data_IF_744440934514
#
_entry.id   IF_744440934514
#
_cell.length_a   1.000
_cell.length_b   1.000
_cell.length_c   1.000
_cell.angle_alpha   90.00
_cell.angle_beta   90.00
_cell.angle_gamma   90.00
#
_symmetry.space_group_name_H-M   'P 1'
#
loop_
_entity.id
_entity.type
_entity.pdbx_description
1 polymer ?
#
# COMPACT_ATOMS: atom_id res chain seq x y z
N UNK A 1 54.81 36.65 56.69
CA UNK A 1 55.45 37.15 55.62
C UNK A 1 54.99 36.89 54.79
N UNK A 2 54.40 37.82 53.36
CA UNK A 2 54.31 39.08 53.34
C UNK A 2 55.32 39.55 51.95
N UNK A 3 54.93 39.83 51.06
CA UNK A 3 55.01 40.13 49.49
C UNK A 3 54.10 40.05 48.53
N UNK A 4 52.86 40.71 48.26
CA UNK A 4 52.88 41.87 47.54
C UNK A 4 53.10 41.29 45.81
N UNK A 5 53.07 41.66 44.36
CA UNK A 5 51.72 42.55 44.12
C UNK A 5 51.79 42.71 43.01
N UNK A 6 50.70 42.83 41.87
CA UNK A 6 50.88 43.15 40.57
C UNK A 6 49.21 42.78 39.68
N UNK A 7 49.16 44.43 40.16
CA UNK A 7 47.69 44.16 38.93
C UNK A 7 48.09 44.43 37.47
N UNK A 8 47.64 43.88 36.53
CA UNK A 8 47.16 44.64 35.34
C UNK A 8 45.65 44.47 35.21
N UNK A 9 45.07 45.45 35.15
CA UNK A 9 43.58 46.32 34.64
C UNK A 9 43.71 46.19 32.94
N UNK A 10 43.25 45.48 32.75
CA UNK A 10 42.98 45.59 31.15
C UNK A 10 41.53 46.01 30.92
N UNK A 11 41.10 46.93 30.16
CA UNK A 11 39.78 47.76 29.63
C UNK A 11 39.22 46.85 29.13
N UNK A 12 37.66 46.22 28.99
CA UNK A 12 36.50 46.65 27.68
C UNK A 12 36.56 46.21 26.94
N UNK A 13 35.83 45.25 26.33
CA UNK A 13 34.71 45.57 25.45
C UNK A 13 33.57 44.31 25.54
N UNK A 14 32.28 45.04 25.91
CA UNK A 14 31.26 44.02 25.80
C UNK A 14 30.77 44.13 24.16
N UNK A 15 31.59 42.95 23.69
CA UNK A 15 31.41 43.10 22.14
C UNK A 15 29.95 41.97 21.79
N UNK A 16 28.69 42.98 21.06
CA UNK A 16 27.62 42.35 21.18
C UNK A 16 27.89 40.74 20.29
N UNK A 17 26.68 39.90 20.37
CA UNK A 17 26.41 38.74 19.45
C UNK A 17 26.35 38.49 17.72
N UNK A 18 26.96 37.79 17.64
CA UNK A 18 26.83 37.78 16.06
C UNK A 18 26.49 36.38 16.13
N UNK A 19 25.49 35.58 16.43
CA UNK A 19 25.26 34.20 15.84
C UNK A 19 25.34 33.70 14.67
N UNK A 20 26.21 33.54 13.98
CA UNK A 20 26.41 33.16 12.77
C UNK A 20 25.59 31.80 12.35
N UNK A 21 24.78 31.84 12.42
CA UNK A 21 23.23 30.98 11.58
C UNK A 21 23.19 30.78 10.35
N UNK A 22 23.97 29.61 9.80
CA UNK A 22 23.57 28.87 8.70
C UNK A 22 24.10 29.35 7.16
N UNK A 23 24.54 28.54 6.61
CA UNK A 23 24.50 28.45 5.28
C UNK A 23 25.34 27.08 4.69
N UNK A 24 24.65 26.19 5.69
CA UNK A 24 25.11 24.60 4.89
C UNK A 24 24.28 24.61 3.57
N UNK A 25 25.30 24.17 2.36
CA UNK A 25 25.00 24.51 0.96
C UNK A 25 23.65 23.00 0.71
N UNK A 26 22.42 23.18 0.96
CA UNK A 26 21.49 22.67 0.14
C UNK A 26 21.37 21.98 -1.00
N UNK A 27 22.37 21.14 -0.96
CA UNK A 27 21.72 19.97 -2.28
C UNK A 27 21.01 19.00 -1.32
N UNK A 28 19.65 19.10 -1.74
CA UNK A 28 18.97 17.49 -1.81
C UNK A 28 17.87 18.17 -2.64
N UNK A 29 17.76 17.29 -3.83
CA UNK A 29 17.02 17.28 -4.70
C UNK A 29 15.44 17.53 -4.64
N UNK A 30 15.37 18.62 -5.79
CA UNK A 30 13.84 18.41 -6.14
C UNK A 30 13.37 18.00 -7.08
N UNK A 31 13.56 16.34 -6.76
CA UNK A 31 12.95 15.79 -6.94
C UNK A 31 12.32 14.46 -6.06
N UNK A 32 12.04 15.37 -5.13
CA UNK A 32 11.03 14.64 -3.40
C UNK A 32 9.55 14.88 -3.90
N UNK A 33 9.02 15.18 -5.24
CA UNK A 33 7.92 16.06 -5.32
C UNK A 33 6.87 15.33 -6.26
N UNK A 34 7.51 14.23 -7.12
CA UNK A 34 6.99 13.82 -8.20
C UNK A 34 6.47 12.52 -7.95
N UNK A 35 5.38 12.61 -7.33
CA UNK A 35 4.94 10.87 -7.06
C UNK A 35 4.47 10.06 -8.44
N UNK A 36 5.38 9.71 -8.77
CA UNK A 36 5.21 9.35 -10.23
C UNK A 36 4.25 8.69 -10.75
N UNK A 37 2.92 9.42 -11.87
CA UNK A 37 2.11 9.16 -12.04
C UNK A 37 1.32 7.48 -12.37
N UNK A 38 1.13 6.80 -11.12
CA UNK A 38 0.85 5.89 -10.74
C UNK A 38 -0.35 5.39 -10.78
N UNK A 39 -1.32 6.61 -11.02
CA UNK A 39 -2.84 6.57 -11.35
C UNK A 39 -3.32 6.61 -12.29
N UNK A 40 -4.10 6.48 -13.84
CA UNK A 40 -4.25 6.93 -14.55
C UNK A 40 -6.16 7.51 -14.20
N UNK A 41 -6.46 8.34 -14.11
CA UNK A 41 -7.90 8.73 -13.42
C UNK A 41 -8.91 8.10 -13.48
N UNK A 42 -8.78 7.11 -14.64
CA UNK A 42 -9.87 6.31 -14.98
C UNK A 42 -9.95 4.91 -14.69
N UNK A 43 -9.01 4.91 -14.06
CA UNK A 43 -8.63 3.19 -13.25
C UNK A 43 -9.65 2.97 -11.73
N UNK A 44 -11.08 2.00 -12.02
CA UNK A 44 -11.66 1.43 -11.25
C UNK A 44 -10.49 0.85 -9.98
N UNK A 45 -11.17 1.39 -8.65
CA UNK A 45 -10.22 0.89 -7.30
C UNK A 45 -11.21 0.60 -6.18
N UNK A 46 -10.53 -0.42 -5.76
CA UNK A 46 -10.98 -1.19 -4.92
C UNK A 46 -10.33 -1.97 -3.48
N UNK A 47 -10.36 -1.14 -2.35
CA UNK A 47 -9.57 -1.68 -1.25
C UNK A 47 -10.19 -2.79 -0.20
N UNK A 48 -9.42 -4.01 -0.12
CA UNK A 48 -10.45 -5.31 0.66
C UNK A 48 -9.39 -5.47 2.01
N UNK A 49 -9.62 -5.43 3.00
CA UNK A 49 -9.07 -6.43 4.44
C UNK A 49 -9.93 -7.73 3.69
N UNK A 50 -8.61 -8.73 4.03
CA UNK A 50 -8.87 -9.73 4.13
C UNK A 50 -7.94 -10.42 5.17
N UNK A 51 -8.24 -11.78 5.58
CA UNK A 51 -9.63 -12.58 4.79
C UNK A 51 -10.77 -12.36 5.13
N UNK A 52 -11.83 -11.97 4.61
CA UNK A 52 -13.06 -11.45 4.16
C UNK A 52 -13.95 -12.39 5.63
N UNK A 53 -15.17 -11.66 6.05
CA UNK A 53 -15.75 -12.86 7.16
C UNK A 53 -16.71 -13.25 6.04
N UNK A 54 -16.64 -14.60 6.88
CA UNK A 54 -17.65 -15.86 6.04
C UNK A 54 -19.05 -15.13 5.86
N UNK A 55 -19.45 -15.17 4.46
CA UNK A 55 -20.62 -14.45 4.14
C UNK A 55 -21.75 -15.51 4.00
N UNK A 56 -22.66 -15.82 4.75
CA UNK A 56 -23.73 -17.14 4.90
C UNK A 56 -24.39 -16.50 3.32
N UNK A 57 -24.47 -17.35 2.91
CA UNK A 57 -25.78 -18.13 1.65
C UNK A 57 -25.08 -16.94 0.22
N UNK A 58 -25.14 -18.03 -0.86
CA UNK A 58 -24.60 -17.69 -2.49
C UNK A 58 -24.61 -16.34 -2.59
N UNK A 59 -24.28 -15.33 -2.57
CA UNK A 59 -23.65 -14.29 -3.12
C UNK A 59 -24.61 -13.59 -4.44
N UNK A 60 -25.72 -12.68 -4.36
CA UNK A 60 -26.53 -12.08 -5.89
C UNK A 60 -25.20 -11.76 -6.61
N UNK A 61 -25.72 -12.01 -7.58
CA UNK A 61 -24.63 -11.07 -8.90
C UNK A 61 -24.17 -9.99 -9.03
N UNK A 62 -22.97 -9.13 -8.81
CA UNK A 62 -22.62 -8.06 -8.36
C UNK A 62 -23.10 -6.80 -9.59
N UNK A 63 -23.64 -6.10 -8.97
CA UNK A 63 -24.67 -5.12 -10.09
C UNK A 63 -23.94 -3.92 -9.38
N UNK A 64 -22.80 -3.67 -8.70
CA UNK A 64 -22.44 -2.23 -7.94
C UNK A 64 -21.25 -2.42 -8.39
N UNK A 65 -20.18 -1.53 -8.30
CA UNK A 65 -18.38 -1.21 -8.39
C UNK A 65 -18.26 -2.34 -6.68
N UNK A 66 -19.19 -1.45 -5.77
CA UNK A 66 -19.09 -1.26 -4.20
C UNK A 66 -19.27 -3.14 -3.43
N UNK A 67 -20.40 -4.07 -4.84
CA UNK A 67 -20.29 -5.27 -4.20
C UNK A 67 -19.24 -5.96 -5.19
N UNK A 68 -18.67 -5.46 -6.62
CA UNK A 68 -17.57 -6.54 -6.88
C UNK A 68 -16.42 -6.71 -6.62
N UNK A 69 -16.08 -5.62 -5.92
CA UNK A 69 -14.45 -5.79 -4.91
C UNK A 69 -14.44 -6.92 -3.60
N UNK A 70 -15.55 -7.00 -3.08
CA UNK A 70 -15.68 -8.10 -2.30
C UNK A 70 -15.88 -9.73 -2.86
N UNK A 71 -16.45 -9.41 -4.31
CA UNK A 71 -16.84 -10.71 -4.50
C UNK A 71 -15.88 -11.04 -5.36
N UNK A 72 -14.47 -10.34 -5.72
CA UNK A 72 -13.44 -10.54 -6.39
C UNK A 72 -12.17 -11.51 -5.14
N UNK A 73 -12.67 -10.54 -3.74
CA UNK A 73 -11.94 -11.09 -2.45
C UNK A 73 -12.25 -12.12 -1.88
N UNK A 74 -13.47 -12.43 -2.42
CA UNK A 74 -14.19 -13.84 -1.33
C UNK A 74 -13.80 -15.24 -1.17
N UNK A 75 -12.18 -15.33 -2.33
CA UNK A 75 -11.77 -16.66 -2.03
C UNK A 75 -9.64 -16.14 -2.14
N UNK A 76 -9.88 -15.44 -0.91
CA UNK A 76 -8.52 -15.08 -0.35
C UNK A 76 -8.54 -15.85 0.61
N UNK A 77 -7.05 -16.79 0.27
CA UNK A 77 -7.23 -17.38 1.69
C UNK A 77 -5.63 -17.06 2.52
N UNK A 78 -5.60 -17.04 3.59
CA UNK A 78 -4.09 -16.72 3.85
C UNK A 78 -3.11 -18.13 3.74
N UNK A 79 -2.08 -17.96 2.85
CA UNK A 79 -1.27 -19.45 2.34
C UNK A 79 -0.44 -18.81 3.73
N UNK A 80 -0.17 -20.29 3.79
CA UNK A 80 1.24 -21.04 4.31
C UNK A 80 2.27 -20.22 4.43
N UNK A 81 2.78 -19.53 5.79
CA UNK A 81 3.67 -18.64 6.19
C UNK A 81 3.71 -17.04 6.25
N UNK A 82 2.18 -16.64 5.41
CA UNK A 82 2.05 -15.25 5.67
C UNK A 82 0.78 -14.94 7.37
N UNK A 83 0.83 -16.41 7.27
CA UNK A 83 0.19 -16.12 8.83
C UNK A 83 0.72 -15.51 10.00
N UNK A 84 2.16 -15.82 9.73
CA UNK A 84 3.53 -14.99 11.26
C UNK A 84 3.19 -13.77 10.94
N UNK A 85 2.95 -12.86 9.78
CA UNK A 85 3.15 -11.21 9.88
C UNK A 85 2.28 -10.46 10.23
N UNK A 86 2.41 -9.37 10.88
CA UNK A 86 1.08 -8.65 11.41
C UNK A 86 0.40 -8.22 10.12
N UNK A 87 1.03 -7.48 9.30
CA UNK A 87 0.29 -7.03 8.05
C UNK A 87 1.18 -7.17 6.69
N UNK A 88 0.38 -7.35 5.69
CA UNK A 88 1.03 -7.69 4.27
C UNK A 88 -0.26 -6.59 3.03
N UNK A 89 -0.02 -5.77 2.17
CA UNK A 89 -0.46 -5.45 1.23
C UNK A 89 -0.02 -5.62 -0.05
N UNK A 90 -1.04 -5.82 -1.33
CA UNK A 90 -0.75 -5.52 -2.51
C UNK A 90 -1.85 -5.52 -3.31
N UNK A 91 -1.59 -4.73 -4.44
CA UNK A 91 -2.45 -4.31 -5.61
C UNK A 91 -2.56 -5.31 -6.77
N UNK A 92 -3.48 -5.55 -7.34
CA UNK A 92 -3.07 -6.41 -8.85
C UNK A 92 -4.19 -5.39 -9.33
N UNK A 93 -3.37 -5.17 -10.85
CA UNK A 93 -4.64 -4.85 -11.89
C UNK A 93 -4.73 -5.39 -12.51
N UNK A 94 -6.09 -5.40 -13.25
CA UNK A 94 -6.93 -6.46 -14.05
C UNK A 94 -7.66 -5.82 -15.08
N UNK A 95 -8.34 -6.73 -15.83
CA UNK A 95 -9.26 -6.19 -16.91
C UNK A 95 -10.22 -7.41 -16.71
N UNK A 96 -11.67 -7.45 -16.65
CA UNK A 96 -13.01 -7.97 -16.56
C UNK A 96 -13.31 -8.57 -18.29
N UNK A 97 -14.03 -9.25 -18.81
CA UNK A 97 -14.59 -9.27 -19.70
C UNK A 97 -16.04 -9.33 -19.29
N UNK A 98 -17.12 -9.42 -20.27
CA UNK A 98 -18.79 -8.98 -19.58
C UNK A 98 -19.36 -10.21 -18.81
N UNK A 99 -18.39 -11.57 -18.99
CA UNK A 99 -19.08 -12.72 -18.11
C UNK A 99 -18.65 -12.52 -16.66
N UNK A 100 -17.24 -11.67 -16.63
CA UNK A 100 -16.64 -11.97 -15.09
C UNK A 100 -15.48 -12.62 -14.97
N UNK A 101 -15.01 -13.00 -16.43
CA UNK A 101 -13.78 -13.97 -16.67
C UNK A 101 -12.80 -12.88 -16.63
N UNK A 102 -11.52 -12.86 -16.09
CA UNK A 102 -10.33 -12.39 -16.36
C UNK A 102 -9.34 -11.93 -17.77
N UNK A 103 -9.46 -11.26 -18.02
CA UNK A 103 -8.57 -10.51 -19.83
C UNK A 103 -7.29 -10.57 -19.03
N UNK A 104 -6.23 -11.82 -19.97
CA UNK A 104 -4.94 -12.02 -19.39
C UNK A 104 -4.49 -11.76 -18.30
N UNK A 105 -3.17 -12.26 -18.06
CA UNK A 105 -2.68 -12.21 -16.40
C UNK A 105 -2.74 -10.23 -15.64
N UNK A 106 -3.70 -11.02 -14.27
CA UNK A 106 -3.21 -9.59 -13.89
C UNK A 106 -1.91 -9.28 -13.22
N UNK A 107 -1.32 -8.20 -13.45
CA UNK A 107 -0.38 -7.41 -12.92
C UNK A 107 -0.27 -7.09 -11.51
N UNK A 108 0.73 -7.40 -11.02
CA UNK A 108 0.86 -6.72 -9.60
C UNK A 108 1.75 -4.96 -9.39
N UNK A 109 1.24 -4.43 -9.26
CA UNK A 109 1.47 -3.31 -9.41
C UNK A 109 2.26 -2.62 -8.08
N UNK A 110 2.10 -3.16 -6.71
CA UNK A 110 2.19 -2.79 -5.75
C UNK A 110 2.53 -4.19 -4.94
N UNK A 111 3.62 -4.32 -4.23
CA UNK A 111 3.32 -4.75 -2.65
C UNK A 111 4.41 -4.96 -2.05
N UNK A 112 3.82 -4.89 -0.30
CA UNK A 112 4.71 -4.74 0.67
C UNK A 112 4.20 -5.79 1.97
N UNK A 113 5.44 -6.62 1.67
CA UNK A 113 5.44 -8.01 3.14
C UNK A 113 6.46 -7.61 3.86
N UNK A 114 6.23 -7.98 5.46
CA UNK A 114 7.54 -8.11 6.32
C UNK A 114 7.69 -9.22 5.78
N UNK A 115 9.16 -9.15 5.76
CA UNK A 115 10.40 -10.36 5.58
C UNK A 115 11.06 -10.10 4.20
N UNK A 116 12.08 -11.12 3.19
CA UNK A 116 12.14 -11.48 2.45
C UNK A 116 11.49 -11.75 1.02
N UNK A 117 12.37 -11.94 -0.42
CA UNK A 117 11.91 -12.08 -1.44
C UNK A 117 10.96 -13.20 -1.18
N UNK A 118 11.09 -14.53 -0.78
CA UNK A 118 10.32 -15.53 -0.64
C UNK A 118 8.83 -15.54 -0.21
N UNK A 119 8.80 -14.03 0.77
CA UNK A 119 7.10 -13.43 1.70
C UNK A 119 6.64 -13.11 0.24
N UNK A 120 7.12 -12.24 -0.40
CA UNK A 120 6.76 -11.48 -1.44
C UNK A 120 5.80 -12.46 -2.40
N UNK A 121 6.67 -13.20 -2.77
CA UNK A 121 6.81 -14.48 -3.51
C UNK A 121 4.98 -15.13 -3.46
N UNK A 122 4.79 -15.40 -2.35
CA UNK A 122 3.86 -16.04 -1.13
C UNK A 122 2.51 -15.01 -1.45
N UNK A 123 3.01 -13.59 -1.33
CA UNK A 123 1.61 -12.89 -1.20
C UNK A 123 1.16 -12.65 -2.93
N UNK A 124 2.00 -12.59 -3.28
CA UNK A 124 1.93 -12.66 -5.34
C UNK A 124 1.66 -13.63 -5.79
N UNK A 125 1.74 -15.00 -5.15
CA UNK A 125 0.82 -16.13 -5.69
C UNK A 125 -0.22 -16.21 -4.85
N UNK A 126 -0.67 -16.14 -3.83
CA UNK A 126 -1.86 -16.20 -3.54
C UNK A 126 -3.19 -15.10 -3.66
N UNK A 127 -2.81 -14.08 -4.12
CA UNK A 127 -3.46 -12.87 -4.98
C UNK A 127 -3.83 -13.26 -6.59
N UNK A 128 -2.81 -13.86 -7.06
CA UNK A 128 -3.38 -14.84 -8.24
C UNK A 128 -4.60 -15.76 -8.29
N UNK A 129 -3.80 -16.34 -7.28
CA UNK A 129 -4.60 -17.44 -7.06
C UNK A 129 -5.73 -17.45 -6.57
N UNK A 130 -6.30 -16.35 -5.33
CA UNK A 130 -7.47 -15.51 -5.47
C UNK A 130 -8.60 -15.30 -6.04
N UNK A 131 -7.38 -14.21 -7.09
CA UNK A 131 -8.34 -13.83 -8.10
C UNK A 131 -8.57 -15.14 -9.75
N UNK A 132 -8.39 -15.79 -9.14
CA UNK A 132 -8.63 -16.79 -10.19
C UNK A 132 -9.06 -18.03 -9.72
N UNK A 133 -9.71 -18.07 -8.54
CA UNK A 133 -10.84 -19.03 -7.50
C UNK A 133 -11.70 -17.90 -7.85
N UNK A 134 -11.83 -16.69 -8.11
CA UNK A 134 -12.80 -15.86 -7.94
C UNK A 134 -13.56 -15.20 -8.84
N UNK A 135 -12.70 -16.32 -10.72
CA UNK A 135 -13.41 -15.81 -11.60
C UNK A 135 -13.43 -16.45 -12.27
N UNK A 136 -14.81 -16.77 -13.18
CA UNK A 136 -15.77 -15.51 -13.51
C UNK A 136 -16.07 -14.78 -12.24
N UNK A 137 -16.32 -14.16 -11.77
CA UNK A 137 -16.85 -13.10 -11.33
C UNK A 137 -18.25 -12.83 -11.34
N UNK A 138 -19.38 -13.93 -10.56
CA UNK A 138 -21.04 -13.13 -11.20
C UNK A 138 -20.97 -11.69 -11.14
N UNK A 139 -21.67 -10.92 -12.34
CA UNK A 139 -21.68 -9.73 -12.96
C UNK A 139 -23.48 -9.64 -13.62
N UNK A 140 -24.15 -8.77 -12.99
CA UNK A 140 -25.33 -8.57 -13.81
C UNK A 140 -24.85 -8.46 -15.30
N UNK A 141 -25.75 -8.52 -16.50
CA UNK A 141 -25.60 -7.43 -17.76
C UNK A 141 -24.90 -5.92 -17.55
N UNK A 142 -25.50 -5.40 -16.88
CA UNK A 142 -25.48 -4.12 -17.01
C UNK A 142 -24.10 -3.52 -16.10
N UNK A 143 -23.62 -4.01 -15.58
CA UNK A 143 -22.28 -4.20 -14.63
C UNK A 143 -22.04 -4.58 -15.58
N UNK A 144 -21.63 -5.80 -15.88
CA UNK A 144 -20.61 -6.34 -17.00
C UNK A 144 -20.49 -5.38 -18.41
N UNK A 145 -21.47 -5.20 -18.63
CA UNK A 145 -21.36 -4.18 -20.23
C UNK A 145 -20.50 -2.76 -19.49
N UNK A 146 -20.68 -2.46 -18.59
CA UNK A 146 -20.05 -1.22 -17.93
C UNK A 146 -18.54 -0.99 -17.50
N UNK A 147 -18.09 -2.09 -16.98
CA UNK A 147 -16.77 -2.62 -16.13
C UNK A 147 -16.27 -3.28 -17.45
N UNK A 148 -16.61 -3.98 -18.56
CA UNK A 148 -15.32 -4.63 -19.28
C UNK A 148 -14.49 -4.26 -20.10
N UNK A 149 -13.32 -4.75 -20.12
CA UNK A 149 -11.79 -4.09 -20.70
C UNK A 149 -11.26 -3.17 -19.66
N UNK A 150 -12.14 -2.50 -18.80
CA UNK A 150 -11.73 -1.53 -18.05
C UNK A 150 -10.83 -2.18 -17.27
N UNK A 151 -9.41 -1.13 -17.36
CA UNK A 151 -8.54 -1.43 -15.91
C UNK A 151 -9.63 -1.19 -13.99
N UNK A 152 -9.41 -2.59 -13.83
CA UNK A 152 -9.53 -2.44 -11.93
C UNK A 152 -8.03 -2.60 -11.49
N UNK A 153 -8.12 -1.61 -10.43
CA UNK A 153 -7.22 -1.79 -9.74
C UNK A 153 -7.61 -2.78 -8.01
N UNK A 154 -7.60 -3.69 -7.63
CA UNK A 154 -7.80 -4.37 -6.18
C UNK A 154 -6.16 -4.33 -5.69
N UNK A 155 -6.43 -4.17 -4.12
CA UNK A 155 -5.71 -3.47 -3.60
C UNK A 155 -6.14 -4.84 -2.35
N UNK A 156 -5.38 -6.09 -1.53
CA UNK A 156 -5.77 -6.71 -0.67
C UNK A 156 -4.48 -5.90 0.63
N UNK A 157 -5.40 -6.02 1.82
CA UNK A 157 -4.75 -5.43 2.95
C UNK A 157 -5.25 -7.21 3.75
N UNK A 158 -4.23 -7.11 4.13
CA UNK A 158 -4.30 -8.68 4.48
C UNK A 158 -3.23 -8.19 6.80
N UNK A 159 -4.37 -8.24 7.73
CA UNK A 159 -3.80 -8.04 8.72
C UNK A 159 -4.21 -9.35 9.67
N UNK A 160 -2.57 -9.75 10.20
CA UNK A 160 -2.52 -10.79 10.43
C UNK A 160 -2.58 -11.22 12.27
N UNK A 161 -2.58 -12.57 12.72
CA UNK A 161 -3.16 -12.51 14.09
C UNK A 161 -2.14 -11.44 14.80
N UNK A 162 -1.03 -11.50 14.30
CA UNK A 162 0.12 -10.55 15.40
C UNK A 162 -0.07 -9.04 15.39
N UNK A 163 -1.09 -8.65 14.23
CA UNK A 163 -1.46 -7.03 13.47
C UNK A 163 -2.79 -6.95 14.65
N UNK A 164 -3.61 -7.63 15.16
CA UNK A 164 -4.89 -7.65 15.98
C UNK A 164 -4.86 -7.35 17.25
N UNK A 165 -3.42 -6.97 17.99
CA UNK A 165 -3.65 -6.78 19.60
C UNK A 165 -3.59 -7.96 20.03
N UNK A 166 -4.06 -9.09 19.76
CA UNK A 166 -4.49 -10.87 20.23
C UNK A 166 -2.99 -11.51 20.24
#
# INVERSE_FOLDING_TARGET
MCRRAGHLAGLLAAGLALSAALLAPGRANAFEGIEPWRTLPQTLRGTQRVPLPAAGTEAAPADTLRALYPALAACWQVPEGLSRFERAEITARLSLRRDGSVIGTPQITFAKAPGDTKTREILIRATLDAIARCTPVRLTPALGGAIAGRPLALRFIYDGPRGQGI
#
